data_IF_205273417855
#
_entry.id   IF_205273417855
#
_cell.length_a   1.000
_cell.length_b   1.000
_cell.length_c   1.000
_cell.angle_alpha   90.00
_cell.angle_beta   90.00
_cell.angle_gamma   90.00
#
_symmetry.space_group_name_H-M   'P 1'
#
loop_
_entity.id
_entity.type
_entity.pdbx_description
1 polymer ?
#
# COMPACT_ATOMS: atom_id res chain seq x y z
N UNK A 1 2.05 16.16 31.93
CA UNK A 1 2.85 14.55 32.00
C UNK A 1 1.93 13.97 32.19
N UNK A 2 0.63 13.91 31.90
CA UNK A 2 -0.12 12.45 31.85
C UNK A 2 -0.63 12.53 30.71
N UNK A 3 -0.50 13.55 30.23
CA UNK A 3 -0.89 13.76 28.90
C UNK A 3 -0.26 12.76 27.57
N UNK A 4 1.21 13.29 27.94
CA UNK A 4 2.15 12.34 27.03
C UNK A 4 1.93 10.42 27.53
N UNK A 5 1.26 10.28 28.73
CA UNK A 5 1.50 8.90 28.90
C UNK A 5 -0.23 8.24 28.44
N UNK A 6 -0.74 9.02 28.08
CA UNK A 6 -2.25 8.96 27.26
C UNK A 6 -2.10 8.85 25.81
N UNK A 7 -1.12 8.94 25.22
CA UNK A 7 -1.04 9.45 23.83
C UNK A 7 -0.50 7.88 22.93
N UNK A 8 -0.56 7.33 22.15
CA UNK A 8 -0.06 6.23 21.87
C UNK A 8 1.47 6.87 20.81
N UNK A 9 2.34 6.19 21.14
CA UNK A 9 3.84 6.43 20.39
C UNK A 9 3.88 5.78 19.02
N UNK A 10 4.33 5.37 18.37
CA UNK A 10 4.54 5.43 17.16
C UNK A 10 5.72 3.53 17.35
N UNK A 11 5.98 4.09 18.31
CA UNK A 11 6.81 2.67 19.22
C UNK A 11 6.32 1.89 19.70
N UNK A 12 5.51 2.32 20.52
CA UNK A 12 4.24 1.72 21.46
C UNK A 12 3.15 0.83 20.32
N UNK A 13 2.87 1.71 19.69
CA UNK A 13 1.91 1.04 18.18
C UNK A 13 2.67 -0.62 17.52
N UNK A 14 4.17 -0.32 16.89
CA UNK A 14 4.63 -1.01 16.22
C UNK A 14 4.93 -2.47 17.66
N UNK A 15 4.66 -2.54 18.64
CA UNK A 15 5.14 -3.63 19.34
C UNK A 15 3.64 -4.28 19.65
N UNK A 16 2.75 -3.37 19.58
CA UNK A 16 1.13 -4.05 20.01
C UNK A 16 0.63 -4.85 18.21
N UNK A 17 1.12 -4.54 17.14
CA UNK A 17 0.35 -4.28 16.01
C UNK A 17 0.51 -5.49 15.45
N UNK A 18 0.93 -6.78 15.87
CA UNK A 18 0.81 -8.06 15.22
C UNK A 18 -0.27 -8.30 16.39
N UNK A 19 -0.71 -8.31 17.44
CA UNK A 19 -1.51 -9.23 18.50
C UNK A 19 -3.02 -8.01 18.14
N UNK A 20 -2.83 -7.05 17.36
CA UNK A 20 -4.28 -6.23 17.40
C UNK A 20 -4.69 -6.41 15.95
N UNK A 21 -6.09 -6.59 16.27
CA UNK A 21 -7.48 -6.82 15.31
C UNK A 21 -7.26 -5.48 14.45
N UNK A 22 -7.69 -6.15 12.94
CA UNK A 22 -7.57 -5.21 11.99
C UNK A 22 -8.81 -3.65 12.03
N UNK A 23 -9.46 -3.76 13.21
CA UNK A 23 -10.39 -2.15 13.12
C UNK A 23 -9.53 -2.06 15.03
N UNK A 24 -8.77 -2.57 15.62
CA UNK A 24 -7.88 -1.96 16.62
C UNK A 24 -6.92 -1.11 16.02
N UNK A 25 -6.12 -2.20 14.80
CA UNK A 25 -5.08 -1.25 14.22
C UNK A 25 -5.32 0.55 13.59
N UNK A 26 -6.50 0.33 12.58
CA UNK A 26 -7.19 1.06 12.23
C UNK A 26 -7.60 2.31 13.29
N UNK A 27 -8.08 2.23 14.51
CA UNK A 27 -8.52 3.10 15.35
C UNK A 27 -7.08 3.70 16.18
N UNK A 28 -6.36 2.93 16.21
CA UNK A 28 -4.57 3.08 16.78
C UNK A 28 -3.67 4.23 16.23
N UNK A 29 -3.98 3.75 14.94
CA UNK A 29 -3.39 4.28 13.63
C UNK A 29 -3.89 5.69 13.55
N UNK A 30 -5.29 6.13 13.89
CA UNK A 30 -5.99 7.39 14.21
C UNK A 30 -5.66 8.28 15.05
N UNK A 31 -5.16 7.27 16.00
CA UNK A 31 -5.05 8.42 17.32
C UNK A 31 -3.47 8.68 17.21
N UNK A 32 -2.51 8.36 15.91
CA UNK A 32 -1.10 8.64 16.25
C UNK A 32 -1.28 10.83 15.68
N UNK A 33 0.09 11.22 16.39
CA UNK A 33 0.12 12.34 15.89
C UNK A 33 0.37 12.37 14.37
N UNK A 34 0.00 13.59 13.24
CA UNK A 34 -0.23 13.63 12.29
C UNK A 34 1.31 13.18 11.58
N UNK A 35 2.26 13.72 12.16
CA UNK A 35 3.56 13.37 11.23
C UNK A 35 3.81 12.49 11.81
N UNK A 36 3.56 11.24 13.03
CA UNK A 36 3.88 10.26 13.08
C UNK A 36 3.08 8.65 12.30
N UNK A 37 2.25 9.90 12.01
CA UNK A 37 0.93 8.35 11.12
C UNK A 37 1.81 8.09 9.90
N UNK A 38 2.70 9.30 9.28
CA UNK A 38 2.62 9.28 8.07
C UNK A 38 3.98 8.27 8.16
N UNK A 39 5.10 8.57 8.96
CA UNK A 39 6.44 7.75 9.50
C UNK A 39 5.95 6.13 9.54
N UNK A 40 5.08 5.84 10.23
CA UNK A 40 4.25 4.74 11.00
C UNK A 40 3.64 3.78 9.31
N UNK A 41 3.32 4.88 8.71
CA UNK A 41 2.38 4.08 7.74
C UNK A 41 3.35 3.90 6.45
N UNK A 42 4.76 4.25 6.46
CA UNK A 42 5.92 4.21 5.53
C UNK A 42 6.30 3.28 5.60
N UNK A 43 6.94 2.56 6.95
CA UNK A 43 6.98 1.83 7.56
C UNK A 43 6.43 0.63 7.35
N UNK A 44 5.50 0.05 7.29
CA UNK A 44 4.23 -0.87 6.70
C UNK A 44 4.68 -1.56 5.92
N UNK A 45 4.32 -2.64 5.33
CA UNK A 45 4.34 -3.35 4.53
C UNK A 45 3.13 -3.30 3.42
N UNK A 46 3.84 -3.28 2.11
CA UNK A 46 1.90 -3.31 1.08
C UNK A 46 0.93 -3.95 2.11
N UNK A 47 0.64 -5.28 2.55
CA UNK A 47 -0.19 -5.69 2.86
C UNK A 47 -1.21 -4.87 4.12
N UNK A 48 -0.32 -4.67 4.82
CA UNK A 48 -1.06 -3.77 6.14
C UNK A 48 -0.90 -2.60 5.41
N UNK A 49 -0.48 -1.60 4.42
CA UNK A 49 -0.74 -0.07 3.70
C UNK A 49 -2.19 -0.66 3.38
N UNK A 50 -2.28 -1.69 2.44
CA UNK A 50 -3.50 -1.51 2.00
C UNK A 50 -4.69 -2.21 2.71
N UNK A 51 -4.93 -2.68 3.37
CA UNK A 51 -5.89 -2.91 4.83
C UNK A 51 -6.32 -1.13 5.40
N UNK A 52 -5.11 -0.81 5.83
CA UNK A 52 -5.43 0.65 5.97
C UNK A 52 -5.63 1.88 5.14
N UNK A 53 -5.96 1.77 4.42
CA UNK A 53 -5.79 2.48 2.91
C UNK A 53 -7.93 2.12 2.95
N UNK A 54 -8.02 1.23 3.04
CA UNK A 54 -9.68 0.54 2.80
C UNK A 54 -10.29 0.93 3.83
N UNK A 55 -9.96 0.86 5.79
CA UNK A 55 -10.53 1.26 6.50
C UNK A 55 -10.59 2.13 6.95
N UNK A 56 -9.39 3.32 5.90
CA UNK A 56 -9.74 4.38 6.22
C UNK A 56 -10.92 5.52 5.46
N UNK A 57 -11.12 6.45 6.10
CA UNK A 57 -12.24 7.17 5.42
C UNK A 57 -12.02 7.29 3.53
N UNK A 58 -12.63 7.51 2.81
CA UNK A 58 -12.38 7.54 1.72
C UNK A 58 -11.72 8.49 1.05
N UNK A 59 -12.35 9.49 1.39
CA UNK A 59 -12.02 11.12 1.20
C UNK A 59 -10.47 11.32 1.67
N UNK A 60 -9.73 10.46 2.20
CA UNK A 60 -8.46 10.89 2.72
C UNK A 60 -7.30 9.36 1.94
N UNK A 61 -8.18 8.61 1.32
CA UNK A 61 -7.24 7.70 0.85
C UNK A 61 -6.05 7.89 -0.16
N UNK A 62 -6.26 9.56 -0.99
CA UNK A 62 -5.95 9.48 -1.73
C UNK A 62 -4.57 10.54 -1.43
N UNK A 63 -4.62 10.81 0.16
CA UNK A 63 -3.39 11.63 0.26
C UNK A 63 -2.58 10.31 1.25
N UNK A 64 -2.74 9.13 1.61
CA UNK A 64 -2.02 8.28 1.73
C UNK A 64 -1.05 7.32 0.68
N UNK A 65 -2.13 7.53 -0.47
CA UNK A 65 -1.73 6.83 -1.77
C UNK A 65 -0.87 8.14 -2.19
N UNK A 66 -0.58 8.93 -2.11
CA UNK A 66 0.20 10.10 -2.52
C UNK A 66 1.59 10.33 -1.84
N UNK A 67 1.95 9.42 -0.75
CA UNK A 67 3.17 9.98 0.01
C UNK A 67 4.08 8.42 -0.16
N UNK A 68 3.61 7.46 -1.19
CA UNK A 68 4.05 5.95 -1.69
C UNK A 68 4.93 6.83 -2.88
N UNK A 69 6.11 6.04 -2.80
CA UNK A 69 6.95 6.23 -4.22
C UNK A 69 5.86 5.10 -5.18
N UNK A 70 6.21 5.33 -5.99
CA UNK A 70 5.98 4.59 -7.82
C UNK A 70 5.73 3.55 -6.84
N UNK A 71 7.15 2.62 -6.91
CA UNK A 71 7.19 1.46 -6.61
C UNK A 71 6.34 0.31 -5.49
N UNK A 72 5.98 1.57 -4.38
CA UNK A 72 5.83 0.73 -3.13
C UNK A 72 3.90 1.18 -3.63
N UNK A 73 3.87 1.74 -4.19
CA UNK A 73 2.00 2.58 -4.58
C UNK A 73 2.03 0.97 -5.83
N UNK A 74 2.66 0.37 -6.59
CA UNK A 74 2.35 -1.05 -7.52
C UNK A 74 2.43 -2.05 -5.76
N UNK A 75 2.82 -1.80 -5.31
CA UNK A 75 2.88 -3.26 -4.38
C UNK A 75 1.34 -2.95 -3.78
N UNK A 76 1.35 -1.78 -3.10
CA UNK A 76 0.00 -1.54 -2.35
C UNK A 76 -1.34 -2.05 -3.47
N UNK A 77 -1.61 -1.71 -4.75
CA UNK A 77 -1.96 -1.80 -5.62
C UNK A 77 -2.46 -3.15 -6.01
N UNK A 78 -1.23 -4.19 -6.19
CA UNK A 78 -1.40 -5.20 -6.34
C UNK A 78 -1.91 -6.28 -4.88
N UNK A 79 -1.80 -5.86 -3.82
CA UNK A 79 -2.37 -6.28 -2.43
C UNK A 79 -4.05 -6.44 -2.37
N UNK A 80 -4.39 -4.87 -3.44
CA UNK A 80 -6.05 -4.54 -2.97
C UNK A 80 -6.80 -5.79 -4.56
N UNK A 81 -5.67 -6.22 -5.10
CA UNK A 81 -6.32 -6.74 -6.83
C UNK A 81 -6.62 -6.09 -7.56
N UNK A 82 -7.57 -6.86 -8.49
CA UNK A 82 -7.44 -6.29 -9.87
C UNK A 82 -8.99 -6.04 -10.06
N UNK A 83 -9.96 -6.10 -8.74
CA UNK A 83 -10.95 -5.52 -9.00
C UNK A 83 -11.22 -3.89 -8.60
N UNK A 84 -10.32 -3.61 -7.88
CA UNK A 84 -10.38 -2.28 -6.76
C UNK A 84 -9.16 -1.26 -7.36
N UNK A 85 -8.43 -1.85 -8.20
CA UNK A 85 -6.83 -1.52 -9.40
C UNK A 85 -7.55 -0.22 -9.75
N UNK A 86 -8.38 0.34 -10.47
CA UNK A 86 -8.70 1.34 -10.96
C UNK A 86 -8.92 2.58 -10.05
N UNK A 87 -10.04 2.08 -9.11
CA UNK A 87 -10.29 2.72 -7.65
C UNK A 87 -9.10 3.32 -7.26
N UNK A 88 -7.51 2.79 -6.70
CA UNK A 88 -6.67 3.12 -6.09
C UNK A 88 -6.13 3.71 -7.20
N UNK A 89 -5.85 3.55 -8.63
CA UNK A 89 -5.22 4.43 -9.57
C UNK A 89 -5.71 5.68 -9.87
N UNK A 90 -6.97 5.87 -9.54
CA UNK A 90 -7.46 7.57 -9.69
C UNK A 90 -7.54 8.15 -8.17
N UNK A 91 -7.17 7.59 -7.42
CA UNK A 91 -6.23 8.46 -6.19
C UNK A 91 -4.86 9.00 -6.17
N UNK A 92 -4.64 8.27 -7.37
CA UNK A 92 -2.78 9.22 -7.85
C UNK A 92 -2.80 10.76 -8.49
N UNK A 93 -1.41 11.31 -8.52
CA UNK A 93 -1.85 12.41 -9.35
C UNK A 93 -1.50 12.16 -10.73
N UNK A 94 -1.74 13.19 -11.88
CA UNK A 94 -1.07 12.45 -12.97
C UNK A 94 -0.19 11.73 -13.74
N UNK A 95 1.10 12.37 -13.56
CA UNK A 95 2.46 11.81 -13.90
C UNK A 95 2.56 10.58 -12.50
N UNK A 96 2.02 10.71 -11.66
CA UNK A 96 2.52 9.39 -10.61
C UNK A 96 1.30 8.38 -11.20
N UNK A 97 0.28 8.30 -11.73
CA UNK A 97 -0.39 7.30 -12.10
C UNK A 97 0.25 6.56 -13.52
N UNK A 98 1.08 7.62 -14.53
CA UNK A 98 1.30 6.95 -15.69
C UNK A 98 1.98 5.85 -15.29
N UNK A 99 3.19 6.31 -14.38
CA UNK A 99 4.55 5.73 -13.73
C UNK A 99 4.09 4.45 -13.50
N UNK A 100 2.63 4.63 -12.16
CA UNK A 100 2.63 3.26 -11.75
C UNK A 100 1.79 2.33 -12.61
N UNK A 101 0.92 2.38 -13.44
CA UNK A 101 0.34 1.46 -14.67
C UNK A 101 1.38 1.34 -15.30
N UNK A 102 2.51 1.78 -15.85
CA UNK A 102 3.67 1.77 -16.00
C UNK A 102 4.00 0.33 -15.53
N UNK A 103 4.55 0.81 -14.12
CA UNK A 103 5.54 -0.38 -13.92
C UNK A 103 4.37 -1.55 -13.41
N UNK A 104 2.97 -1.40 -13.28
CA UNK A 104 2.01 -3.00 -13.04
C UNK A 104 2.31 -3.55 -14.21
N UNK A 105 2.15 -2.82 -15.52
CA UNK A 105 2.58 -3.75 -16.40
C UNK A 105 3.40 -4.49 -16.71
N UNK A 106 4.67 -3.87 -16.47
CA UNK A 106 5.92 -3.92 -16.61
C UNK A 106 6.37 -5.68 -15.13
N UNK A 107 5.57 -5.43 -14.12
CA UNK A 107 5.68 -6.35 -13.17
C UNK A 107 5.00 -7.88 -13.27
N UNK A 108 3.60 -7.51 -14.18
CA UNK A 108 2.71 -8.73 -14.54
C UNK A 108 3.09 -9.29 -15.67
N UNK A 109 3.32 -8.69 -16.45
CA UNK A 109 4.48 -9.33 -17.83
C UNK A 109 5.68 -9.83 -17.25
N UNK A 110 5.98 -9.72 -16.31
CA UNK A 110 7.32 -10.40 -16.11
C UNK A 110 6.86 -11.64 -15.12
N UNK A 111 6.05 -11.35 -14.56
CA UNK A 111 5.33 -12.54 -13.71
C UNK A 111 4.82 -13.86 -14.71
N UNK A 112 3.52 -13.12 -15.59
CA UNK A 112 3.49 -13.82 -16.40
C UNK A 112 4.14 -14.63 -17.43
N UNK A 113 5.42 -13.96 -17.98
CA UNK A 113 6.61 -14.49 -18.72
C UNK A 113 7.28 -16.19 -18.02
N UNK A 114 7.57 -15.66 -16.67
CA UNK A 114 8.48 -16.52 -15.73
C UNK A 114 7.18 -17.88 -15.81
N UNK A 115 5.79 -17.62 -15.69
CA UNK A 115 4.93 -18.80 -15.82
C UNK A 115 4.95 -19.97 -17.75
N UNK A 116 5.19 -18.93 -18.53
CA UNK A 116 5.25 -19.38 -19.27
C UNK A 116 6.02 -19.75 -19.82
N UNK A 117 6.21 -19.36 -19.71
CA UNK A 117 6.29 -19.69 -20.17
C UNK A 117 7.22 -19.12 -21.07
N UNK A 118 7.06 -19.11 -21.21
CA UNK A 118 7.29 -19.09 -22.33
C UNK A 118 7.53 -19.36 -22.57
N UNK A 119 7.54 -18.82 -22.65
CA UNK A 119 7.46 -18.91 -22.42
C UNK A 119 7.39 -18.99 -22.80
N UNK A 120 7.53 -18.52 -23.56
CA UNK A 120 7.29 -18.99 -23.65
C UNK A 120 7.67 -18.52 -24.49
N UNK A 121 7.29 -17.96 -25.02
CA UNK A 121 7.89 -18.22 -25.19
C UNK A 121 8.08 -17.74 -26.02
N UNK A 122 7.97 -17.55 -26.01
CA UNK A 122 8.63 -17.99 -25.89
C UNK A 122 8.88 -17.95 -26.92
N UNK A 123 8.49 -17.30 -27.01
CA UNK A 123 9.07 -18.25 -27.28
C UNK A 123 8.99 -18.54 -27.71
N UNK A 124 8.67 -18.24 -28.47
CA UNK A 124 9.00 -18.45 -28.57
C UNK A 124 9.39 -18.76 -28.65
N UNK A 125 8.96 -18.88 -29.23
CA UNK A 125 9.01 -19.36 -29.32
C UNK A 125 9.14 -19.35 -29.37
N UNK A 126 8.99 -19.18 -29.85
CA UNK A 126 9.38 -19.48 -29.75
C UNK A 126 9.33 -19.14 -29.48
N UNK A 127 8.82 -19.57 -29.42
CA UNK A 127 9.22 -20.14 -29.42
C UNK A 127 9.79 -20.25 -29.18
#
# INVERSE_FOLDING_TARGET
MTTIELETTTEQLWERWPVLSRRQRTKEFRELHTGERADFFLGLGAHDQSDLLLDLPQEQRHVWMRLLAPDDAVDVIQEVGPARREEMLQLLDEPTRREVTALLAYKEDDAGGLMNPRFARLRPDLR
#
